data_IF_068638992422
#
_entry.id   IF_068638992422
#
_cell.length_a   1.000
_cell.length_b   1.000
_cell.length_c   1.000
_cell.angle_alpha   90.00
_cell.angle_beta   90.00
_cell.angle_gamma   90.00
#
_symmetry.space_group_name_H-M   'P 1'
#
loop_
_entity.id
_entity.type
_entity.pdbx_description
1 polymer ?
#
# COMPACT_ATOMS: atom_id res chain seq x y z
N UNK A 1 41.09 6.41 -4.73
CA UNK A 1 39.60 5.94 -5.48
C UNK A 1 38.71 7.05 -5.75
N UNK A 2 38.24 6.89 -6.81
CA UNK A 2 36.94 7.75 -7.39
C UNK A 2 35.67 7.34 -7.29
N UNK A 3 35.11 8.22 -6.40
CA UNK A 3 34.11 7.88 -5.56
C UNK A 3 33.12 7.21 -7.05
N UNK A 4 32.12 6.39 -7.03
CA UNK A 4 31.64 6.09 -8.05
C UNK A 4 30.44 7.15 -7.97
N UNK A 5 29.89 7.64 -9.10
CA UNK A 5 28.91 8.43 -9.81
C UNK A 5 27.84 8.13 -8.95
N UNK A 6 27.53 6.47 -8.57
CA UNK A 6 26.18 6.19 -7.80
C UNK A 6 26.70 7.40 -6.08
N UNK A 7 27.72 6.83 -6.04
CA UNK A 7 27.88 7.43 -4.38
C UNK A 7 28.01 8.57 -4.45
N UNK A 8 28.26 9.34 -5.73
CA UNK A 8 28.06 11.37 -5.33
C UNK A 8 26.78 11.24 -5.83
N UNK A 9 26.01 10.43 -6.15
CA UNK A 9 24.51 11.02 -6.48
C UNK A 9 23.71 10.73 -5.27
N UNK A 10 24.16 9.49 -4.24
CA UNK A 10 23.63 9.52 -3.06
C UNK A 10 24.29 10.16 -1.98
N UNK A 11 25.30 10.65 -1.83
CA UNK A 11 25.59 11.55 -1.13
C UNK A 11 25.22 13.21 -1.06
N UNK A 12 24.26 13.31 -1.67
CA UNK A 12 23.81 14.07 -2.30
C UNK A 12 22.10 14.35 -0.87
N UNK A 13 22.29 13.44 -0.28
CA UNK A 13 21.10 12.96 0.85
C UNK A 13 21.81 12.58 1.47
N UNK A 14 22.26 13.66 2.81
CA UNK A 14 22.77 13.87 4.34
C UNK A 14 22.70 12.82 4.73
N UNK A 15 21.70 12.16 4.81
CA UNK A 15 21.06 11.23 5.92
C UNK A 15 21.26 9.64 5.63
N UNK A 16 21.59 9.80 3.84
CA UNK A 16 22.28 8.28 3.25
C UNK A 16 23.37 7.44 3.95
N UNK A 17 24.36 8.14 4.27
CA UNK A 17 25.28 7.52 5.43
C UNK A 17 25.21 7.40 6.97
N UNK A 18 24.42 7.72 7.71
CA UNK A 18 23.56 7.46 8.61
C UNK A 18 23.29 6.21 8.88
N UNK A 19 24.05 5.26 9.87
CA UNK A 19 24.18 4.14 10.78
C UNK A 19 22.80 3.67 10.78
N UNK A 20 21.90 4.71 11.32
CA UNK A 20 20.78 4.08 11.69
C UNK A 20 19.25 4.23 10.98
N UNK A 21 19.90 5.07 9.55
CA UNK A 21 18.81 4.69 8.52
C UNK A 21 18.11 3.28 8.29
N UNK A 22 17.12 3.14 8.24
CA UNK A 22 16.11 1.84 7.88
C UNK A 22 15.94 2.02 5.96
N UNK A 23 15.41 3.77 5.60
CA UNK A 23 14.80 3.43 4.31
C UNK A 23 14.73 4.96 3.96
N UNK A 24 14.71 4.98 2.38
CA UNK A 24 15.02 6.56 1.37
C UNK A 24 14.27 6.55 0.29
N UNK A 25 13.17 7.23 0.63
CA UNK A 25 12.15 7.02 -0.74
C UNK A 25 12.24 8.69 -1.38
N UNK A 26 12.53 8.79 -2.45
CA UNK A 26 11.96 10.34 -3.18
C UNK A 26 11.30 9.97 -4.10
N UNK A 27 10.20 11.08 -4.06
CA UNK A 27 8.72 11.21 -4.60
C UNK A 27 9.21 11.32 -6.15
N UNK A 28 7.89 11.45 -7.18
CA UNK A 28 8.18 12.01 -8.18
C UNK A 28 8.32 13.57 -8.26
N UNK A 29 7.82 14.39 -7.41
CA UNK A 29 7.89 15.66 -7.02
C UNK A 29 8.96 15.91 -6.42
N UNK A 30 10.47 15.19 -6.47
CA UNK A 30 11.71 15.53 -5.89
C UNK A 30 11.74 15.29 -4.43
N UNK A 31 10.53 15.08 -3.90
CA UNK A 31 10.67 15.18 -1.93
C UNK A 31 11.70 13.85 -1.82
N UNK A 32 11.99 14.30 -0.70
CA UNK A 32 12.78 12.88 0.02
C UNK A 32 12.51 12.89 1.52
N UNK A 33 12.58 11.77 1.53
CA UNK A 33 11.64 11.13 2.52
C UNK A 33 12.65 10.03 3.87
N UNK A 34 12.93 9.72 4.83
CA UNK A 34 13.64 8.52 5.27
C UNK A 34 12.92 8.03 6.65
N UNK A 35 13.25 6.84 7.00
CA UNK A 35 12.72 5.67 8.12
C UNK A 35 14.19 5.66 8.85
N UNK A 36 13.99 6.08 9.98
CA UNK A 36 15.16 5.78 11.06
C UNK A 36 15.07 4.85 12.03
N UNK A 37 15.94 4.08 13.09
CA UNK A 37 15.61 3.22 13.93
C UNK A 37 14.91 3.84 15.21
N UNK A 38 13.84 3.49 15.00
CA UNK A 38 12.63 3.54 15.94
C UNK A 38 11.54 4.45 15.40
N UNK A 39 11.79 5.03 14.38
CA UNK A 39 10.61 5.62 13.31
C UNK A 39 9.46 4.64 13.56
N UNK A 40 8.28 5.08 13.52
CA UNK A 40 6.80 5.15 13.57
C UNK A 40 6.21 5.08 12.01
N UNK A 41 6.67 6.37 11.47
CA UNK A 41 6.36 7.16 10.29
C UNK A 41 7.81 7.40 9.45
N UNK A 42 7.53 7.73 7.86
CA UNK A 42 8.54 8.35 7.60
C UNK A 42 8.64 10.12 7.70
N UNK A 43 9.66 10.58 7.83
CA UNK A 43 9.72 11.71 7.96
C UNK A 43 10.58 12.39 6.59
N UNK A 44 9.93 13.58 6.39
CA UNK A 44 10.05 14.58 5.25
C UNK A 44 11.80 14.94 5.84
N UNK A 45 12.89 14.96 4.30
CA UNK A 45 13.92 15.28 4.87
C UNK A 45 14.09 17.12 4.12
N UNK A 46 15.22 17.55 4.65
CA UNK A 46 15.60 19.02 4.21
C UNK A 46 15.65 18.86 2.67
N UNK A 47 16.81 17.84 2.14
CA UNK A 47 17.34 17.57 1.05
C UNK A 47 15.98 17.77 -0.43
N UNK A 48 15.91 17.97 -1.28
CA UNK A 48 15.81 17.89 -2.17
C UNK A 48 15.72 17.81 -3.55
N UNK A 49 15.77 16.67 -4.24
CA UNK A 49 16.33 16.57 -5.60
C UNK A 49 15.56 16.95 -6.86
N UNK A 50 15.94 17.65 -7.90
CA UNK A 50 15.69 18.10 -9.15
C UNK A 50 15.37 16.70 -10.22
N UNK A 51 14.22 16.86 -10.47
CA UNK A 51 13.66 15.67 -11.86
C UNK A 51 15.24 15.00 -12.63
N UNK A 52 16.39 15.87 -13.21
CA UNK A 52 17.63 15.45 -13.61
C UNK A 52 18.22 14.89 -12.65
N UNK A 53 18.28 15.09 -11.15
CA UNK A 53 19.44 14.32 -10.14
C UNK A 53 18.42 13.22 -10.14
N UNK A 54 17.24 13.21 -9.69
CA UNK A 54 15.97 11.76 -9.54
C UNK A 54 16.54 10.92 -10.86
N UNK A 55 16.07 11.59 -12.43
CA UNK A 55 16.67 10.41 -13.76
C UNK A 55 18.10 10.01 -13.51
N UNK A 56 19.35 11.21 -13.29
CA UNK A 56 20.46 10.13 -12.81
C UNK A 56 20.66 9.12 -11.82
N UNK A 57 20.42 9.35 -10.84
CA UNK A 57 20.06 8.43 -9.92
C UNK A 57 19.88 7.37 -9.95
N UNK A 58 18.53 7.16 -10.43
CA UNK A 58 17.71 6.04 -11.11
C UNK A 58 18.58 5.35 -12.20
N UNK A 59 18.71 6.23 -13.40
CA UNK A 59 19.85 5.54 -14.51
C UNK A 59 21.05 4.93 -13.88
N UNK A 60 22.00 5.39 -12.46
CA UNK A 60 22.94 5.16 -12.24
C UNK A 60 22.88 3.57 -11.15
N UNK A 61 21.49 3.52 -10.65
CA UNK A 61 20.87 2.39 -9.56
C UNK A 61 20.94 1.55 -10.74
N UNK A 62 20.14 1.24 -11.96
CA UNK A 62 19.80 0.88 -12.86
C UNK A 62 21.02 -0.13 -13.38
N UNK A 63 22.06 0.83 -13.90
CA UNK A 63 23.32 0.72 -14.38
C UNK A 63 23.95 -0.17 -13.71
N UNK A 64 23.77 0.12 -12.16
CA UNK A 64 25.28 -0.89 -11.34
C UNK A 64 24.78 -1.88 -11.30
N UNK A 65 23.33 -2.94 -11.46
CA UNK A 65 23.21 -4.09 -11.90
C UNK A 65 22.98 -5.04 -13.42
N UNK A 66 23.28 -3.69 -14.17
CA UNK A 66 23.30 -4.33 -15.60
C UNK A 66 22.14 -4.26 -16.19
N UNK A 67 21.46 -3.37 -15.34
CA UNK A 67 20.40 -3.39 -15.94
C UNK A 67 19.77 -2.10 -16.21
N UNK A 68 18.27 -2.12 -17.20
CA UNK A 68 17.95 -0.78 -17.93
C UNK A 68 16.75 -0.83 -17.59
N UNK A 69 16.44 1.00 -17.55
CA UNK A 69 14.27 0.98 -17.77
C UNK A 69 13.84 1.41 -19.26
N UNK A 70 12.69 0.95 -19.88
CA UNK A 70 12.56 1.87 -20.82
C UNK A 70 11.03 1.82 -20.00
N UNK A 71 10.58 2.95 -21.42
CA UNK A 71 8.75 2.99 -21.20
C UNK A 71 7.92 1.48 -21.24
N UNK A 72 8.80 0.54 -21.79
CA UNK A 72 7.65 -0.62 -21.90
C UNK A 72 8.51 -1.66 -20.27
N UNK A 73 9.56 -1.24 -20.01
CA UNK A 73 9.87 -1.54 -18.72
C UNK A 73 9.99 -0.71 -17.53
N UNK A 74 9.09 -0.07 -16.69
CA UNK A 74 9.50 0.86 -16.04
C UNK A 74 9.86 1.14 -14.94
N UNK A 75 10.05 -0.57 -14.63
CA UNK A 75 10.53 -0.62 -13.08
C UNK A 75 11.29 -1.38 -13.20
N UNK A 76 12.39 -1.29 -12.29
CA UNK A 76 14.04 -1.83 -11.86
C UNK A 76 13.73 -2.45 -10.33
N UNK A 77 13.86 -3.04 -9.90
CA UNK A 77 14.00 -4.07 -8.90
C UNK A 77 15.99 -5.01 -8.30
N UNK A 78 16.46 -4.33 -7.68
CA UNK A 78 17.98 -4.10 -7.47
C UNK A 78 18.74 -4.59 -6.27
N UNK A 79 19.74 -5.09 -6.30
CA UNK A 79 20.29 -4.50 -5.03
C UNK A 79 21.80 -4.00 -5.31
N UNK A 80 22.57 -3.09 -4.37
CA UNK A 80 23.40 -2.18 -5.27
C UNK A 80 23.92 -1.94 -3.70
N UNK A 81 25.31 -0.92 -3.86
CA UNK A 81 26.10 -1.25 -2.74
C UNK A 81 26.80 0.30 -2.69
N UNK A 82 26.43 1.14 -1.34
CA UNK A 82 26.71 2.23 -1.15
C UNK A 82 27.98 2.39 -0.01
N UNK A 83 28.95 2.58 -0.30
CA UNK A 83 29.87 2.81 1.15
C UNK A 83 30.30 1.33 1.82
N UNK A 84 30.32 0.38 1.03
CA UNK A 84 30.26 -0.76 1.59
C UNK A 84 28.52 -1.39 2.17
N UNK A 85 27.90 -0.50 2.49
CA UNK A 85 26.42 -1.15 2.57
C UNK A 85 25.72 -1.25 2.00
N UNK A 86 25.27 -2.69 1.87
CA UNK A 86 24.26 -3.42 0.97
C UNK A 86 22.58 -2.47 0.90
N UNK A 87 21.99 -2.08 -0.31
CA UNK A 87 20.94 -1.39 -0.59
C UNK A 87 20.00 -2.00 -1.45
N UNK A 88 18.90 -2.74 -0.92
CA UNK A 88 17.80 -2.49 -1.99
C UNK A 88 17.20 -1.40 -2.62
N UNK A 89 17.31 -1.47 -4.06
CA UNK A 89 16.50 -0.05 -4.78
C UNK A 89 15.32 -0.78 -5.34
N UNK A 90 14.71 -0.29 -5.40
CA UNK A 90 13.58 0.27 -6.06
C UNK A 90 13.06 1.15 -6.93
N UNK A 91 12.87 1.58 -8.63
CA UNK A 91 12.83 2.81 -9.57
C UNK A 91 11.64 2.09 -10.14
N UNK A 92 10.66 3.38 -10.27
CA UNK A 92 9.82 3.26 -11.03
C UNK A 92 9.83 4.63 -11.71
N UNK A 93 10.12 4.62 -13.07
CA UNK A 93 9.71 5.42 -13.82
C UNK A 93 8.66 5.71 -14.85
N UNK A 94 8.62 6.52 -15.46
CA UNK A 94 7.18 7.29 -16.32
C UNK A 94 7.41 5.90 -17.70
N UNK A 95 6.35 5.41 -17.87
CA UNK A 95 4.84 6.05 -17.81
C UNK A 95 4.56 6.08 -16.58
N UNK A 96 5.17 4.63 -15.34
CA UNK A 96 4.62 3.99 -14.45
C UNK A 96 4.46 5.05 -13.52
N UNK A 97 4.69 6.04 -13.57
CA UNK A 97 4.60 7.47 -12.68
C UNK A 97 4.34 8.56 -13.57
N UNK A 98 3.77 9.53 -13.40
CA UNK A 98 3.60 10.38 -14.34
C UNK A 98 3.60 11.25 -14.62
N UNK A 99 4.97 11.97 -13.68
CA UNK A 99 6.17 12.91 -13.49
C UNK A 99 7.59 12.62 -13.65
N UNK A 100 8.20 12.64 -12.63
CA UNK A 100 9.60 11.80 -12.83
C UNK A 100 9.61 10.41 -11.43
N UNK A 101 10.72 10.06 -11.61
CA UNK A 101 10.97 8.18 -11.19
C UNK A 101 10.84 8.80 -9.68
N UNK A 102 10.30 7.36 -9.52
CA UNK A 102 9.81 7.01 -7.79
C UNK A 102 11.23 6.15 -7.54
N UNK A 103 11.75 6.34 -6.15
CA UNK A 103 13.19 5.02 -6.01
C UNK A 103 12.51 5.51 -4.62
N UNK A 104 12.92 3.80 -4.01
CA UNK A 104 12.80 3.34 -2.64
C UNK A 104 14.06 3.40 -2.48
N UNK A 105 14.87 3.25 -1.57
CA UNK A 105 16.12 2.60 -1.05
C UNK A 105 16.09 1.78 0.34
N UNK A 106 16.11 0.75 0.58
CA UNK A 106 15.93 0.05 1.96
C UNK A 106 17.60 -0.62 2.20
N UNK A 107 17.97 0.24 3.28
CA UNK A 107 19.19 0.02 3.76
C UNK A 107 19.24 -1.45 4.47
N UNK A 108 20.47 -1.68 4.51
CA UNK A 108 20.59 -3.20 5.89
C UNK A 108 21.01 -2.90 6.70
N UNK A 109 20.58 -2.93 8.02
CA UNK A 109 20.62 -3.21 9.48
C UNK A 109 22.19 -3.86 9.20
N UNK A 110 22.77 -2.53 9.82
CA UNK A 110 24.49 -2.80 10.10
C UNK A 110 24.94 -3.34 12.14
N UNK A 111 23.19 -3.26 12.83
CA UNK A 111 23.49 -3.64 13.82
C UNK A 111 24.25 -5.29 14.37
N UNK A 112 25.06 -4.58 15.49
CA UNK A 112 25.31 -6.26 16.04
C UNK A 112 24.47 -7.23 16.46
N UNK A 113 24.53 -8.54 16.68
CA UNK A 113 23.66 -9.46 16.79
C UNK A 113 23.78 -9.30 18.40
N UNK A 114 24.70 -8.96 19.06
CA UNK A 114 24.40 -8.88 20.40
C UNK A 114 23.81 -7.22 21.19
N UNK A 115 23.56 -6.30 20.23
CA UNK A 115 22.73 -5.55 20.55
C UNK A 115 21.08 -5.53 20.41
N UNK A 116 20.66 -6.83 19.68
CA UNK A 116 19.24 -6.87 19.53
C UNK A 116 18.44 -7.56 20.70
N UNK A 117 17.87 -6.79 21.91
CA UNK A 117 16.77 -6.91 22.15
C UNK A 117 15.87 -6.84 22.19
N UNK A 118 14.98 -8.14 22.34
CA UNK A 118 13.64 -8.48 22.37
C UNK A 118 12.63 -8.47 23.54
N UNK A 119 12.25 -7.75 23.28
CA UNK A 119 11.02 -7.77 24.77
C UNK A 119 9.30 -7.90 23.86
N UNK A 120 8.47 -8.02 24.85
CA UNK A 120 7.14 -7.76 24.64
C UNK A 120 6.52 -6.45 24.21
N UNK A 121 6.29 -5.88 24.01
CA UNK A 121 5.90 -4.47 22.76
C UNK A 121 4.57 -4.19 23.93
N UNK A 122 4.58 -4.62 24.50
CA UNK A 122 3.22 -4.05 25.16
C UNK A 122 3.40 -4.67 26.79
N UNK A 123 4.49 -4.81 26.94
CA UNK A 123 5.04 -5.32 28.81
C UNK A 123 4.57 -6.94 28.73
N UNK A 124 4.01 -7.38 27.74
CA UNK A 124 3.18 -9.23 28.31
C UNK A 124 2.98 -9.27 26.62
N UNK A 125 2.56 -10.67 26.71
CA UNK A 125 1.79 -11.19 25.50
C UNK A 125 0.78 -10.93 24.82
N UNK A 126 0.11 -10.09 24.05
CA UNK A 126 -0.91 -10.20 23.65
C UNK A 126 -1.22 -10.72 22.04
N UNK A 127 -2.83 -11.41 22.21
CA UNK A 127 -3.08 -12.19 20.87
C UNK A 127 -3.46 -11.08 19.91
N UNK A 128 -3.28 -10.86 19.28
CA UNK A 128 -3.49 -10.05 17.72
C UNK A 128 -4.65 -10.02 17.03
N UNK A 129 -5.18 -11.41 17.43
CA UNK A 129 -6.63 -11.81 16.67
C UNK A 129 -8.02 -11.73 17.15
N UNK A 130 -7.09 -11.47 19.06
CA UNK A 130 -8.31 -10.95 19.96
C UNK A 130 -8.51 -9.55 19.87
N UNK A 131 -7.33 -8.87 19.73
CA UNK A 131 -7.40 -7.25 19.24
C UNK A 131 -8.23 -7.10 17.74
N UNK A 132 -8.22 -7.86 16.97
CA UNK A 132 -8.56 -7.61 15.54
C UNK A 132 -10.29 -7.78 15.93
N UNK A 133 -10.86 -8.92 16.83
CA UNK A 133 -12.43 -9.44 16.95
C UNK A 133 -12.86 -8.10 17.52
N UNK A 134 -12.16 -7.38 18.65
CA UNK A 134 -12.66 -6.35 19.60
C UNK A 134 -12.26 -5.03 18.69
N UNK A 135 -11.93 -4.59 18.15
CA UNK A 135 -11.62 -3.67 16.87
C UNK A 135 -13.28 -4.00 16.12
N UNK A 136 -13.46 -4.97 15.37
CA UNK A 136 -14.50 -5.30 14.70
C UNK A 136 -15.97 -5.51 15.22
N UNK A 137 -15.46 -5.82 16.63
CA UNK A 137 -17.20 -5.18 17.27
C UNK A 137 -17.30 -4.17 17.86
N UNK A 138 -15.98 -3.46 18.20
CA UNK A 138 -16.32 -1.74 18.45
C UNK A 138 -16.83 -0.88 17.21
N UNK A 139 -16.18 -1.36 16.07
CA UNK A 139 -16.75 -0.67 15.36
C UNK A 139 -18.36 -0.91 14.49
N UNK A 140 -18.79 -1.96 14.83
CA UNK A 140 -20.71 -2.20 14.61
C UNK A 140 -21.30 -1.23 15.97
N UNK A 141 -20.81 -1.15 16.71
CA UNK A 141 -20.93 -0.05 17.52
C UNK A 141 -21.22 1.29 17.22
N UNK A 142 -19.77 1.55 16.82
CA UNK A 142 -19.76 3.35 16.05
C UNK A 142 -20.68 3.31 14.69
N UNK A 143 -20.97 2.22 14.13
CA UNK A 143 -21.67 1.85 13.06
C UNK A 143 -23.25 1.95 13.31
N UNK A 144 -23.10 1.35 14.37
CA UNK A 144 -24.54 1.61 15.00
C UNK A 144 -25.37 3.30 15.31
N UNK A 145 -24.69 3.76 15.69
CA UNK A 145 -24.56 5.31 16.20
C UNK A 145 -24.98 6.23 14.84
N UNK A 146 -25.19 5.74 13.95
CA UNK A 146 -25.29 6.30 12.17
C UNK A 146 -24.23 7.60 12.03
N UNK A 147 -23.27 7.52 12.62
CA UNK A 147 -22.04 8.78 12.33
C UNK A 147 -21.41 8.09 11.01
N UNK A 148 -21.48 8.40 9.64
CA UNK A 148 -20.85 7.59 8.95
C UNK A 148 -19.09 7.83 8.96
N UNK A 149 -19.07 9.76 9.38
CA UNK A 149 -17.67 10.03 9.04
C UNK A 149 -17.00 9.43 10.10
N UNK A 150 -17.08 9.58 11.40
CA UNK A 150 -16.43 8.30 12.83
C UNK A 150 -16.47 7.24 12.57
N UNK A 151 -17.33 6.26 11.89
CA UNK A 151 -17.12 4.68 11.23
C UNK A 151 -16.09 4.79 10.23
N UNK A 152 -15.94 5.71 9.04
CA UNK A 152 -14.66 6.04 8.02
C UNK A 152 -13.59 6.50 9.41
N UNK A 153 -13.44 7.22 10.32
CA UNK A 153 -12.30 7.36 11.07
C UNK A 153 -11.88 6.57 11.37
N UNK A 154 -12.63 5.78 12.37
CA UNK A 154 -12.72 4.56 13.45
C UNK A 154 -11.26 3.29 12.26
N UNK A 155 -12.14 3.16 11.30
CA UNK A 155 -11.54 2.14 10.47
C UNK A 155 -9.83 2.41 9.82
N UNK A 156 -10.49 3.68 9.70
CA UNK A 156 -8.66 4.61 9.14
C UNK A 156 -7.90 4.22 10.22
N UNK A 157 -7.84 4.84 11.92
CA UNK A 157 -7.23 4.60 12.89
C UNK A 157 -6.67 3.55 13.35
N UNK A 158 -7.76 2.55 12.90
CA UNK A 158 -7.88 1.04 13.56
C UNK A 158 -7.10 0.23 12.54
N UNK A 159 -6.35 0.97 11.32
CA UNK A 159 -5.76 0.17 10.14
C UNK A 159 -6.54 -1.14 9.66
N UNK A 160 -7.97 -1.22 9.46
CA UNK A 160 -8.50 -2.26 9.02
C UNK A 160 -8.75 -2.37 7.19
N UNK A 161 -8.28 -3.47 7.09
CA UNK A 161 -8.55 -3.97 5.86
C UNK A 161 -9.72 -3.58 4.89
N UNK A 162 -9.91 -3.06 3.76
CA UNK A 162 -11.33 -2.38 3.57
C UNK A 162 -11.09 -2.85 2.13
N UNK A 163 -12.64 -2.83 1.71
CA UNK A 163 -13.18 -3.15 0.55
C UNK A 163 -14.29 -1.89 0.32
N UNK A 164 -14.13 -1.04 -0.67
CA UNK A 164 -15.04 0.12 -1.24
C UNK A 164 -16.30 -0.94 -2.24
N UNK A 165 -17.40 -1.37 -2.31
CA UNK A 165 -18.17 -1.66 -2.91
C UNK A 165 -19.07 -1.21 -3.64
N UNK A 166 -19.82 -1.16 -4.86
CA UNK A 166 -21.24 -1.17 -5.32
C UNK A 166 -20.76 -0.62 -6.52
N UNK A 167 -22.16 -0.69 -7.42
CA UNK A 167 -22.89 -0.87 -8.71
C UNK A 167 -22.18 0.50 -9.76
N UNK A 168 -21.89 0.51 -10.48
CA UNK A 168 -21.51 1.60 -11.49
C UNK A 168 -22.66 2.90 -11.11
N UNK A 169 -21.41 4.16 -11.01
CA UNK A 169 -22.20 5.28 -11.01
C UNK A 169 -22.52 5.20 -9.47
N UNK A 170 -22.13 4.86 -8.60
CA UNK A 170 -22.55 5.09 -7.13
C UNK A 170 -21.54 5.83 -6.25
N UNK A 171 -20.77 6.13 -6.67
CA UNK A 171 -19.32 6.82 -5.80
C UNK A 171 -18.60 6.11 -5.30
N UNK A 172 -18.08 4.89 -5.64
CA UNK A 172 -16.96 3.96 -5.25
C UNK A 172 -15.68 5.10 -4.44
N UNK A 173 -15.47 5.75 -5.93
CA UNK A 173 -14.37 6.43 -6.02
C UNK A 173 -14.18 7.82 -4.91
N UNK A 174 -15.58 8.31 -4.55
CA UNK A 174 -15.86 9.30 -3.51
C UNK A 174 -15.57 9.03 -2.37
N UNK A 175 -16.32 7.53 -1.77
CA UNK A 175 -16.32 7.40 -1.01
C UNK A 175 -14.87 6.62 -0.44
N UNK A 176 -14.10 5.95 -1.29
CA UNK A 176 -12.48 5.87 -1.37
C UNK A 176 -11.74 7.37 -1.14
N UNK A 177 -11.92 8.33 -1.65
CA UNK A 177 -11.46 10.08 -1.40
C UNK A 177 -11.89 10.08 -0.50
N UNK A 178 -13.07 10.06 0.74
CA UNK A 178 -13.60 10.27 1.86
C UNK A 178 -12.63 9.57 2.79
N UNK A 179 -12.53 8.50 2.48
CA UNK A 179 -11.93 7.11 3.16
C UNK A 179 -10.57 7.79 3.48
N UNK A 180 -9.80 8.35 2.51
CA UNK A 180 -7.98 8.91 2.41
C UNK A 180 -8.17 10.18 3.05
N UNK A 181 -9.11 10.71 3.03
CA UNK A 181 -9.31 12.29 3.90
C UNK A 181 -9.19 11.98 5.26
N UNK A 182 -9.37 10.99 6.18
CA UNK A 182 -9.17 10.59 7.36
C UNK A 182 -7.96 10.08 7.74
N UNK A 183 -6.87 9.57 6.43
CA UNK A 183 -5.60 9.16 6.96
C UNK A 183 -4.37 10.04 7.09
N UNK A 184 -3.75 10.21 8.80
CA UNK A 184 -2.73 10.66 8.98
C UNK A 184 -1.48 11.34 7.68
N UNK A 185 -1.16 12.55 8.16
CA UNK A 185 -0.66 13.15 7.17
C UNK A 185 0.95 12.29 6.83
N UNK A 186 1.20 11.59 8.41
CA UNK A 186 2.51 10.98 8.59
C UNK A 186 2.16 10.03 7.76
N UNK A 187 1.57 9.25 7.43
CA UNK A 187 1.53 8.10 6.25
C UNK A 187 1.39 8.28 5.52
N UNK A 188 3.02 7.53 4.52
CA UNK A 188 3.07 6.64 3.60
C UNK A 188 2.10 6.12 2.51
N UNK A 189 1.49 6.81 1.31
CA UNK A 189 0.20 6.45 0.50
C UNK A 189 0.64 6.14 -0.94
N UNK A 190 0.53 4.66 -1.29
CA UNK A 190 0.76 4.31 -2.90
C UNK A 190 -0.37 4.15 -3.36
N UNK A 191 -0.93 4.72 -4.57
CA UNK A 191 -2.22 4.32 -5.06
C UNK A 191 -1.88 3.71 -6.24
N UNK A 192 -2.50 2.49 -7.25
CA UNK A 192 -2.24 2.35 -8.00
C UNK A 192 -3.94 2.27 -8.71
N UNK A 193 -3.52 2.87 -10.13
CA UNK A 193 -4.73 3.40 -10.73
C UNK A 193 -4.68 3.38 -12.24
N UNK A 194 -5.73 3.07 -12.86
CA UNK A 194 -5.40 3.15 -14.55
C UNK A 194 -5.46 4.44 -15.25
N UNK A 195 -6.16 5.72 -14.27
CA UNK A 195 -6.37 7.32 -14.51
C UNK A 195 -6.10 7.52 -13.12
N UNK A 196 -5.56 9.02 -12.75
CA UNK A 196 -5.28 8.87 -11.58
C UNK A 196 -6.85 10.20 -11.24
N UNK A 197 -7.34 9.04 -9.92
CA UNK A 197 -8.46 9.93 -9.36
C UNK A 197 -9.12 9.91 -8.15
N UNK A 198 -8.15 9.34 -7.39
CA UNK A 198 -8.14 9.15 -5.65
C UNK A 198 -7.36 10.38 -5.29
N UNK A 199 -6.43 10.99 -6.17
CA UNK A 199 -5.23 12.07 -5.42
C UNK A 199 -5.30 12.35 -4.02
N UNK A 200 -4.54 11.59 -2.87
CA UNK A 200 -4.51 11.52 -1.83
C UNK A 200 -3.85 13.17 -1.47
N UNK A 201 -4.30 13.96 -0.70
CA UNK A 201 -3.48 14.65 0.06
C UNK A 201 -2.30 14.59 1.08
N UNK A 202 -2.27 13.99 1.48
CA UNK A 202 -0.62 13.69 2.43
C UNK A 202 0.74 13.77 1.58
N UNK A 203 1.25 14.18 1.88
CA UNK A 203 2.51 14.95 1.87
C UNK A 203 3.36 13.85 1.16
N UNK A 204 3.19 12.66 1.87
CA UNK A 204 4.42 11.45 1.31
C UNK A 204 3.43 10.60 0.42
N UNK A 205 2.68 10.62 -0.18
CA UNK A 205 2.63 10.23 -1.88
C UNK A 205 3.01 9.64 -3.36
N UNK A 206 2.54 8.22 -3.74
CA UNK A 206 2.89 8.18 -5.13
C UNK A 206 1.52 7.86 -5.77
N UNK A 207 1.29 8.06 -6.66
CA UNK A 207 0.55 7.42 -7.78
C UNK A 207 0.92 6.41 -8.89
N UNK A 208 1.08 5.25 -8.56
CA UNK A 208 1.33 4.82 -10.05
C UNK A 208 0.18 4.44 -10.94
N UNK A 209 0.59 4.77 -12.21
CA UNK A 209 -0.17 4.38 -13.77
C UNK A 209 0.04 2.99 -14.06
N UNK A 210 -1.70 2.02 -13.71
CA UNK A 210 -1.19 0.82 -14.07
C UNK A 210 -1.71 1.25 -15.83
N UNK A 211 -1.25 0.09 -16.53
CA UNK A 211 -1.76 -0.37 -17.74
C UNK A 211 -2.15 -1.76 -18.20
N UNK A 212 -3.34 -2.55 -18.59
CA UNK A 212 -3.63 -3.78 -18.36
C UNK A 212 -2.81 -4.07 -20.14
N UNK A 213 -2.85 -3.05 -21.48
CA UNK A 213 -2.02 -3.59 -22.51
C UNK A 213 -0.69 -4.00 -22.15
N UNK A 214 0.40 -3.60 -21.15
CA UNK A 214 1.43 -3.36 -20.87
C UNK A 214 2.04 -4.18 -20.05
N UNK A 215 2.78 -5.38 -20.57
CA UNK A 215 2.82 -6.79 -19.81
C UNK A 215 3.57 -6.09 -18.14
N UNK A 216 4.78 -5.21 -18.44
CA UNK A 216 5.58 -4.98 -17.18
C UNK A 216 4.96 -3.33 -16.84
N UNK A 217 3.68 -3.10 -16.71
CA UNK A 217 2.53 -2.20 -16.09
C UNK A 217 1.63 -2.63 -15.68
N UNK A 218 0.97 -3.69 -15.69
CA UNK A 218 -0.75 -4.04 -14.94
C UNK A 218 -0.46 -3.90 -13.70
N UNK A 219 -1.64 -3.78 -13.41
CA UNK A 219 -2.21 -3.26 -11.69
C UNK A 219 -1.38 -4.02 -10.79
N UNK A 220 -1.16 -5.87 -10.54
CA UNK A 220 -0.83 -7.26 -10.63
C UNK A 220 1.06 -6.41 -10.60
N UNK A 221 1.72 -6.17 -11.59
CA UNK A 221 3.41 -5.94 -11.67
C UNK A 221 3.55 -4.70 -10.63
N UNK A 222 2.68 -3.71 -10.99
CA UNK A 222 2.68 -2.13 -9.63
C UNK A 222 2.34 -2.51 -8.34
N UNK A 223 1.30 -3.67 -8.08
CA UNK A 223 1.50 -4.14 -6.77
C UNK A 223 2.31 -4.60 -6.02
N UNK A 224 2.73 -5.60 -7.23
CA UNK A 224 4.27 -6.18 -6.44
C UNK A 224 5.58 -5.28 -6.18
N UNK A 225 5.39 -4.38 -6.93
CA UNK A 225 6.51 -3.64 -6.90
C UNK A 225 6.43 -2.08 -5.51
N UNK A 226 5.15 -1.88 -5.16
CA UNK A 226 4.50 -1.51 -4.43
C UNK A 226 5.16 -1.77 -2.84
N UNK A 227 5.12 -3.60 -2.53
CA UNK A 227 6.08 -3.91 -1.69
C UNK A 227 6.87 -3.34 -1.12
N UNK A 228 7.82 -2.87 -1.97
CA UNK A 228 8.98 -2.39 -2.12
C UNK A 228 9.68 -0.76 -2.11
N UNK A 229 8.49 -0.23 -2.25
CA UNK A 229 8.29 1.02 -1.86
C UNK A 229 8.08 1.64 -0.19
N UNK A 230 8.22 1.06 0.83
CA UNK A 230 7.49 1.00 2.15
C UNK A 230 6.03 2.01 2.26
N UNK A 231 4.73 1.34 2.09
CA UNK A 231 4.20 1.98 1.71
C UNK A 231 3.29 1.60 3.18
N UNK A 232 2.84 3.01 4.26
CA UNK A 232 1.94 2.41 5.18
C UNK A 232 0.51 1.71 4.45
N UNK A 233 0.06 2.47 3.54
CA UNK A 233 -1.35 2.05 3.27
C UNK A 233 -1.02 2.26 1.57
N UNK A 234 -1.40 0.75 0.96
CA UNK A 234 -1.65 0.40 -0.56
C UNK A 234 -3.07 0.73 -0.54
N UNK A 235 -3.04 1.50 -1.60
CA UNK A 235 -4.76 1.81 -2.44
C UNK A 235 -4.83 1.29 -3.75
N UNK A 236 -5.36 0.38 -4.12
CA UNK A 236 -5.83 -0.33 -5.33
C UNK A 236 -6.59 0.30 -5.72
N UNK A 237 -6.78 0.54 -6.95
CA UNK A 237 -7.66 1.85 -7.60
C UNK A 237 -9.25 0.58 -7.70
N UNK A 238 -9.06 -0.31 -7.98
CA UNK A 238 -9.84 -1.19 -8.58
C UNK A 238 -9.34 -2.60 -8.79
N UNK A 239 -10.16 -3.56 -8.38
CA UNK A 239 -9.66 -5.20 -8.46
C UNK A 239 -11.09 -5.40 -9.79
N UNK A 240 -9.95 -6.46 -10.97
CA UNK A 240 -11.03 -6.58 -11.88
C UNK A 240 -10.44 -8.09 -12.30
N UNK A 241 -9.12 -8.15 -11.89
CA UNK A 241 -8.52 -9.75 -12.50
C UNK A 241 -7.18 -10.10 -11.18
N UNK A 242 -5.98 -10.84 -11.95
CA UNK A 242 -5.30 -11.49 -10.87
C UNK A 242 -4.91 -10.75 -9.85
N UNK A 243 -4.80 -9.22 -9.98
CA UNK A 243 -4.55 -8.46 -8.77
C UNK A 243 -5.29 -9.13 -7.96
N UNK A 244 -6.03 -9.19 -7.65
CA UNK A 244 -6.76 -9.42 -6.20
C UNK A 244 -6.02 -10.42 -5.50
N UNK A 245 -5.44 -11.07 -5.67
CA UNK A 245 -4.72 -11.97 -4.86
C UNK A 245 -3.32 -11.68 -4.15
N UNK A 246 -2.53 -10.85 -4.88
CA UNK A 246 -1.89 -9.95 -5.14
C UNK A 246 -1.84 -8.87 -3.78
N UNK A 247 -2.89 -8.06 -4.02
CA UNK A 247 -3.69 -7.37 -3.14
C UNK A 247 -4.47 -7.91 -1.59
N UNK A 248 -4.52 -9.23 -1.83
CA UNK A 248 -5.01 -9.86 -0.42
C UNK A 248 -3.92 -10.60 0.24
N UNK A 249 -2.48 -10.76 -0.35
CA UNK A 249 -1.76 -11.32 0.12
C UNK A 249 -0.57 -9.84 1.12
N UNK A 250 -0.80 -8.98 0.24
CA UNK A 250 -0.15 -7.48 0.35
C UNK A 250 -0.64 -7.35 1.39
N UNK A 251 -2.14 -6.68 2.23
CA UNK A 251 -2.80 -6.56 3.13
C UNK A 251 -2.46 -7.54 4.58
N UNK A 252 -2.50 -8.60 3.98
CA UNK A 252 -1.80 -9.94 5.21
C UNK A 252 -0.64 -9.63 5.86
N UNK A 253 0.65 -9.19 4.65
CA UNK A 253 1.69 -9.26 5.46
C UNK A 253 2.75 -8.05 5.70
N UNK A 254 1.62 -7.05 6.22
CA UNK A 254 2.53 -5.87 6.77
C UNK A 254 2.25 -4.76 5.95
N UNK A 255 0.69 -4.64 5.27
CA UNK A 255 0.60 -3.49 4.87
C UNK A 255 -1.19 -3.18 5.11
N UNK A 256 -1.38 -3.42 5.88
CA UNK A 256 -2.56 -3.44 6.93
C UNK A 256 -3.29 -1.75 6.65
N UNK A 257 -4.68 -1.70 6.97
CA UNK A 257 -5.25 -0.27 6.49
C UNK A 257 -5.06 0.34 5.28
N UNK A 258 -4.85 -0.87 4.25
CA UNK A 258 -4.84 -0.80 2.80
C UNK A 258 -6.43 -0.96 2.49
N UNK A 259 -6.89 -0.48 1.19
CA UNK A 259 -7.94 -0.69 0.78
C UNK A 259 -7.81 -0.70 -0.88
N UNK A 260 -9.09 -1.22 -1.71
CA UNK A 260 -9.19 -1.31 -2.98
C UNK A 260 -10.86 -0.95 -3.19
N UNK A 261 -10.73 -0.58 -4.45
CA UNK A 261 -13.06 -0.84 -4.70
C UNK A 261 -13.06 -2.55 -5.85
N UNK A 262 -14.24 -2.31 -6.07
CA UNK A 262 -14.88 -3.74 -6.12
C UNK A 262 -16.18 -3.00 -6.98
N UNK A 263 -16.22 -3.83 -8.02
CA UNK A 263 -18.21 -3.39 -8.08
C UNK A 263 -18.70 -4.43 -8.28
N UNK A 264 -19.65 -4.65 -7.51
CA UNK A 264 -21.08 -5.29 -6.69
C UNK A 264 -22.10 -3.98 -6.57
N UNK A 265 -23.26 -5.23 -6.84
CA UNK A 265 -24.39 -4.80 -5.99
C UNK A 265 -25.09 -5.36 -4.56
N UNK A 266 -24.17 -6.16 -3.99
CA UNK A 266 -24.08 -6.75 -2.49
C UNK A 266 -22.72 -6.67 -1.86
N UNK A 267 -22.31 -6.19 -0.92
CA UNK A 267 -21.16 -6.75 -0.17
C UNK A 267 -20.71 -8.13 -0.14
N UNK A 268 -21.51 -9.38 -0.22
CA UNK A 268 -21.51 -10.88 -0.46
C UNK A 268 -21.09 -11.30 -1.93
N UNK A 269 -21.86 -10.46 -2.64
CA UNK A 269 -21.48 -10.35 -3.86
C UNK A 269 -19.91 -9.80 -4.66
N UNK A 270 -19.48 -9.10 -3.64
CA UNK A 270 -18.41 -8.48 -3.33
C UNK A 270 -16.85 -9.59 -3.33
N UNK A 271 -17.62 -10.17 -1.96
CA UNK A 271 -16.75 -11.15 -1.83
C UNK A 271 -16.66 -12.37 -3.07
N UNK A 272 -17.77 -12.70 -2.91
CA UNK A 272 -18.03 -13.59 -4.31
C UNK A 272 -17.02 -13.29 -5.17
N UNK A 273 -16.95 -12.12 -6.49
CA UNK A 273 -16.47 -11.51 -7.28
C UNK A 273 -14.88 -11.80 -7.08
N UNK A 274 -14.62 -11.05 -5.71
CA UNK A 274 -13.16 -11.06 -5.24
C UNK A 274 -12.42 -12.28 -5.28
N UNK A 275 -13.27 -13.24 -5.35
CA UNK A 275 -12.45 -14.81 -5.15
C UNK A 275 -12.69 -15.44 -6.29
N UNK A 276 -13.64 -14.74 -7.15
CA UNK A 276 -13.57 -15.35 -8.88
C UNK A 276 -12.24 -14.72 -9.48
N UNK A 277 -11.94 -13.09 -8.99
CA UNK A 277 -10.80 -12.68 -9.70
C UNK A 277 -9.60 -13.00 -9.36
N UNK A 278 -9.27 -13.18 -7.99
CA UNK A 278 -8.02 -14.34 -6.91
C UNK A 278 -7.63 -15.47 -7.59
N UNK A 279 -8.79 -16.31 -8.04
CA UNK A 279 -8.61 -17.61 -8.44
C UNK A 279 -7.88 -17.28 -9.81
N UNK A 280 -8.07 -16.51 -10.88
CA UNK A 280 -7.11 -16.16 -12.18
C UNK A 280 -6.27 -16.95 -11.56
N UNK A 281 -5.46 -16.25 -10.76
CA UNK A 281 -3.97 -17.30 -10.23
C UNK A 281 -3.91 -18.85 -10.27
N UNK A 282 -3.06 -18.96 -10.53
CA UNK A 282 -3.00 -20.57 -10.93
C UNK A 282 -2.68 -21.11 -9.33
N UNK A 283 -3.50 -20.60 -8.41
CA UNK A 283 -2.51 -21.46 -6.83
C UNK A 283 -3.88 -22.33 -6.93
N UNK A 284 -3.56 -23.73 -6.59
CA UNK A 284 -4.48 -25.30 -5.92
C UNK A 284 -5.43 -24.72 -4.44
N UNK A 285 -6.26 -23.76 -4.52
CA UNK A 285 -7.28 -23.57 -3.38
C UNK A 285 -8.58 -23.54 -4.10
N UNK A 286 -9.57 -24.39 -3.50
CA UNK A 286 -11.10 -24.43 -4.15
C UNK A 286 -11.20 -22.79 -3.80
N UNK A 287 -12.75 -22.73 -4.62
CA UNK A 287 -13.62 -21.58 -4.21
C UNK A 287 -14.20 -21.00 -2.94
N UNK A 288 -14.14 -22.21 -2.14
CA UNK A 288 -14.63 -21.92 -0.75
C UNK A 288 -13.31 -21.62 0.05
N UNK A 289 -12.16 -21.97 -0.13
CA UNK A 289 -10.93 -21.61 0.54
C UNK A 289 -10.67 -20.19 -0.12
N UNK A 290 -10.72 -19.76 -0.97
CA UNK A 290 -10.73 -18.20 -1.49
C UNK A 290 -12.09 -17.31 -0.74
N UNK A 291 -13.24 -17.86 -0.75
CA UNK A 291 -13.95 -17.26 0.15
C UNK A 291 -13.58 -17.14 1.60
N UNK A 292 -13.32 -18.08 2.21
CA UNK A 292 -12.84 -18.07 3.50
C UNK A 292 -11.49 -17.24 3.48
N UNK A 293 -10.50 -17.33 2.22
CA UNK A 293 -9.48 -16.73 2.98
C UNK A 293 -9.97 -15.22 3.06
N UNK A 294 -10.68 -14.71 2.08
CA UNK A 294 -11.09 -13.40 1.88
C UNK A 294 -11.53 -12.62 2.90
N UNK A 295 -12.80 -13.83 3.78
CA UNK A 295 -13.38 -13.17 5.16
C UNK A 295 -12.51 -13.21 6.01
N UNK A 296 -11.59 -13.90 6.52
CA UNK A 296 -10.24 -13.40 6.87
C UNK A 296 -9.17 -12.25 6.61
N UNK A 297 -9.39 -12.22 5.71
CA UNK A 297 -8.52 -10.97 5.11
C UNK A 297 -8.74 -9.56 5.14
N UNK A 298 -10.29 -9.22 5.04
CA UNK A 298 -10.56 -8.35 4.93
C UNK A 298 -11.43 -7.99 6.20
N UNK A 299 -11.44 -6.69 6.79
CA UNK A 299 -12.47 -6.25 8.22
C UNK A 299 -13.48 -5.59 8.15
N UNK A 300 -13.58 -5.13 6.67
CA UNK A 300 -14.68 -4.15 6.65
C UNK A 300 -14.95 -4.00 4.82
N UNK A 301 -16.20 -4.11 4.60
CA UNK A 301 -16.88 -4.08 3.10
C UNK A 301 -17.75 -2.98 3.29
N UNK A 302 -17.49 -1.74 2.56
CA UNK A 302 -18.59 -0.51 2.87
C UNK A 302 -18.37 -0.30 1.73
N UNK A 303 -20.41 -0.77 2.07
CA UNK A 303 -21.53 -0.35 0.20
C UNK A 303 -21.73 0.76 -0.03
N UNK A 304 -21.19 1.66 -1.21
CA UNK A 304 -21.91 2.42 -1.62
C UNK A 304 -23.11 2.25 -2.64
N UNK A 305 -24.19 3.33 -2.50
CA UNK A 305 -25.36 3.14 -3.25
C UNK A 305 -25.81 4.43 -3.70
N UNK A 306 -26.58 4.28 -4.54
CA UNK A 306 -27.54 5.27 -5.00
C UNK A 306 -29.20 4.81 -4.80
N UNK A 307 -30.03 5.74 -3.88
CA UNK A 307 -31.34 6.01 -3.88
C UNK A 307 -31.67 7.30 -4.34
N UNK A 308 -32.83 6.98 -4.57
CA UNK A 308 -33.74 8.55 -4.89
C UNK A 308 -32.68 9.75 -5.74
N UNK A 309 -32.11 9.29 -6.64
CA UNK A 309 -30.89 10.50 -6.66
C UNK A 309 -29.82 10.55 -6.00
N UNK A 310 -29.98 10.78 -4.81
CA UNK A 310 -28.76 10.41 -3.69
C UNK A 310 -27.75 9.76 -3.81
N UNK A 311 -26.46 9.76 -3.82
CA UNK A 311 -25.27 8.55 -3.25
C UNK A 311 -25.11 8.70 -1.44
N UNK A 312 -24.69 7.64 -1.48
CA UNK A 312 -24.62 7.49 -0.26
C UNK A 312 -24.17 6.12 0.53
N UNK A 313 -23.65 5.89 1.62
CA UNK A 313 -22.98 4.09 1.49
C UNK A 313 -24.50 3.30 2.63
N UNK A 314 -24.75 2.46 1.99
CA UNK A 314 -25.73 1.64 2.66
C UNK A 314 -25.35 0.53 3.44
N UNK A 315 -24.15 -0.25 3.40
CA UNK A 315 -24.16 -0.91 4.80
C UNK A 315 -22.41 -0.84 4.79
N UNK A 316 -22.11 -0.96 6.20
CA UNK A 316 -20.41 -1.65 6.52
C UNK A 316 -20.72 -3.28 6.85
N UNK A 317 -20.54 -3.89 5.71
CA UNK A 317 -20.78 -5.60 5.83
C UNK A 317 -19.11 -6.03 6.69
N UNK A 318 -19.22 -6.75 8.02
CA UNK A 318 -17.89 -6.96 8.28
C UNK A 318 -18.22 -8.53 8.17
N UNK A 319 -17.42 -9.00 7.48
CA UNK A 319 -17.02 -10.41 6.86
C UNK A 319 -16.24 -11.43 8.31
N UNK A 320 -16.78 -12.49 8.13
CA UNK A 320 -16.54 -13.41 9.23
C UNK A 320 -17.39 -12.96 10.81
N UNK A 321 -18.54 -12.13 10.70
CA UNK A 321 -18.93 -11.94 12.40
C UNK A 321 -20.14 -13.21 12.39
N UNK A 322 -21.05 -13.80 11.41
CA UNK A 322 -21.66 -14.82 11.20
C UNK A 322 -21.63 -16.27 11.61
N UNK A 323 -20.87 -16.42 12.43
CA UNK A 323 -20.76 -17.78 12.93
C UNK A 323 -21.01 -17.58 14.49
N UNK A 324 -21.13 -16.47 15.45
CA UNK A 324 -20.51 -16.29 16.79
C UNK A 324 -22.67 -15.86 16.79
N UNK A 325 -23.08 -16.95 16.66
CA UNK A 325 -24.52 -17.01 17.06
C UNK A 325 -26.14 -17.60 16.63
N UNK A 326 -25.74 -18.35 16.09
CA UNK A 326 -26.60 -19.85 15.73
C UNK A 326 -26.14 -20.66 16.11
N UNK A 327 -26.41 -21.12 17.67
CA UNK A 327 -26.70 -22.55 17.90
C UNK A 327 -28.50 -22.26 18.28
N UNK A 328 -29.14 -23.04 17.66
CA UNK A 328 -30.38 -23.45 18.11
C UNK A 328 -30.18 -25.02 17.99
#
# INVERSE_FOLDING_TARGET
MSLSYLETSLDRIDTAARDDVIEICINPDGTCWGEFQGDHFMRRLDQRLTATDVKDLGNQIASSANTTMSKDRPIVSVSITYKGRPIRAQVITPPAVLSAMSISLRFFSSLPLEGIALDFLFGKERKLEDLRVEKKRALREVVAAGLIDDALAFCVENKLNMIVSGGTSTGKTVAARKILSHVPSEERIVTIEEAAELLPTQPNAVTLIANRDAEFQTADVLLTATLRMRPDRIILGEVRGKEAMTFLEAINTGHGGSMTTLHAETPQLAVQRLAIAALKTEIPMTYADMIQYIENSIDVIIQAGRHDGRRGITEFYLPSATQIGASQ
#
